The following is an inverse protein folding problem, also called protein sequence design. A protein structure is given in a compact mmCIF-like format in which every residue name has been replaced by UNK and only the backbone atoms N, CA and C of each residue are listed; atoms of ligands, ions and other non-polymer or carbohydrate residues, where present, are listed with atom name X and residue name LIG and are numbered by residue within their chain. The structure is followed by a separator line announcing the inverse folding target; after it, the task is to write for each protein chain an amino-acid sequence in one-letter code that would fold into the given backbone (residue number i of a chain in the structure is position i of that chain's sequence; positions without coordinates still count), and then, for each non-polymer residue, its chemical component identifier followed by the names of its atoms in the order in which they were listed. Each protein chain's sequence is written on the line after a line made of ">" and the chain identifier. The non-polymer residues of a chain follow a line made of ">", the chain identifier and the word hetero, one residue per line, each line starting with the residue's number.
data_IF_198344334403
#
_entry.id   IF_198344334403
#
_cell.length_a   1.000
_cell.length_b   1.000
_cell.length_c   1.000
_cell.angle_alpha   90.00
_cell.angle_beta   90.00
_cell.angle_gamma   90.00
#
_symmetry.space_group_name_H-M   'P 1'
#
loop_
_entity.id
_entity.type
_entity.pdbx_description
1 polymer ?
#
# COMPACT_ATOMS: atom_id res chain seq x y z
N UNK A 1 -23.26 5.79 -69.15
CA UNK A 1 -21.96 5.24 -68.55
C UNK A 1 -21.70 6.84 -67.62
N UNK A 2 -21.80 7.18 -66.70
CA UNK A 2 -21.94 8.50 -65.78
C UNK A 2 -20.59 7.86 -65.21
N UNK A 3 -19.54 8.29 -64.65
CA UNK A 3 -18.41 8.47 -64.03
C UNK A 3 -18.92 9.81 -62.64
N UNK A 4 -18.85 8.91 -61.30
CA UNK A 4 -19.17 9.21 -60.26
C UNK A 4 -17.90 9.78 -59.48
N UNK A 5 -17.59 11.37 -59.77
CA UNK A 5 -16.25 11.40 -58.88
C UNK A 5 -16.93 11.70 -57.71
N UNK A 6 -16.13 10.94 -56.80
CA UNK A 6 -16.38 10.88 -55.13
C UNK A 6 -15.29 11.90 -54.97
N UNK A 7 -15.72 12.94 -54.49
CA UNK A 7 -15.11 13.90 -53.74
C UNK A 7 -14.02 13.48 -52.43
N UNK A 8 -13.19 12.46 -52.37
CA UNK A 8 -12.44 12.34 -51.49
C UNK A 8 -11.93 13.65 -50.76
N UNK A 9 -12.78 14.58 -49.80
CA UNK A 9 -12.33 15.30 -49.09
C UNK A 9 -11.40 14.59 -47.70
N UNK A 10 -10.12 14.45 -48.20
CA UNK A 10 -8.81 13.86 -46.99
C UNK A 10 -9.47 15.05 -46.18
N UNK A 11 -10.11 14.67 -45.31
CA UNK A 11 -10.32 15.23 -43.57
C UNK A 11 -8.53 15.28 -43.29
N UNK A 12 -7.47 16.45 -43.07
CA UNK A 12 -6.61 16.49 -42.66
C UNK A 12 -6.34 16.40 -40.85
N UNK A 13 -7.21 15.82 -40.46
CA UNK A 13 -7.62 15.56 -38.98
C UNK A 13 -6.17 14.96 -38.58
N UNK A 14 -5.75 15.24 -37.61
CA UNK A 14 -4.39 14.69 -36.59
C UNK A 14 -4.37 13.08 -36.73
N UNK A 15 -3.51 13.00 -36.99
CA UNK A 15 -2.99 11.81 -37.00
C UNK A 15 -3.41 10.61 -35.84
N UNK A 16 -3.70 9.57 -35.44
CA UNK A 16 -4.14 9.08 -34.39
C UNK A 16 -2.85 8.40 -33.80
N UNK A 17 -2.23 9.05 -32.90
CA UNK A 17 -1.26 8.51 -32.35
C UNK A 17 -1.39 7.56 -31.66
N UNK A 18 -1.23 5.83 -31.72
CA UNK A 18 -1.28 4.73 -31.24
C UNK A 18 -0.69 4.85 -29.65
N UNK A 19 -1.15 4.80 -28.54
CA UNK A 19 -0.91 5.04 -27.26
C UNK A 19 -0.66 3.41 -26.49
N UNK A 20 0.52 3.01 -26.23
CA UNK A 20 1.16 1.95 -25.65
C UNK A 20 0.61 1.98 -24.89
N UNK A 21 0.09 0.49 -24.10
CA UNK A 21 -0.43 0.42 -22.76
C UNK A 21 0.40 0.82 -21.78
N UNK A 22 -0.21 1.62 -21.28
CA UNK A 22 1.11 1.97 -19.71
C UNK A 22 1.33 0.54 -19.14
N UNK A 23 2.71 0.62 -19.04
CA UNK A 23 3.16 -0.34 -17.66
C UNK A 23 2.64 0.00 -15.95
N UNK A 24 1.40 -0.64 -16.17
CA UNK A 24 1.16 -0.63 -14.47
C UNK A 24 2.79 -1.18 -13.81
N UNK A 25 3.07 0.51 -13.31
CA UNK A 25 3.99 0.05 -12.81
C UNK A 25 3.51 -0.31 -11.00
N UNK A 26 4.01 -2.05 -10.44
CA UNK A 26 3.64 -2.25 -9.45
C UNK A 26 4.72 -1.06 -8.62
N UNK A 27 3.98 -0.25 -8.14
CA UNK A 27 4.69 -0.21 -6.28
C UNK A 27 5.50 -0.82 -5.65
N UNK A 28 6.47 -1.00 -5.68
CA UNK A 28 7.47 -1.79 -5.04
C UNK A 28 8.27 -0.76 -3.92
N UNK A 29 7.91 -0.25 -2.76
CA UNK A 29 8.04 0.09 -1.52
C UNK A 29 9.29 -0.79 -1.03
N UNK A 30 10.65 0.18 -1.31
CA UNK A 30 12.28 -0.80 -1.41
C UNK A 30 11.83 -0.65 0.34
N UNK A 31 11.21 0.12 1.20
CA UNK A 31 11.18 0.22 2.37
C UNK A 31 9.71 -0.52 2.70
N UNK A 32 9.97 -1.46 3.60
CA UNK A 32 8.78 -1.81 4.58
C UNK A 32 8.16 -0.85 6.06
N UNK A 33 8.46 0.55 5.77
CA UNK A 33 8.05 1.41 6.63
C UNK A 33 7.09 0.87 6.68
N UNK A 34 5.70 1.24 7.22
CA UNK A 34 4.65 1.57 7.48
C UNK A 34 4.19 2.83 6.84
N UNK A 35 3.73 3.16 5.73
CA UNK A 35 3.38 4.51 5.08
C UNK A 35 2.46 4.77 5.82
N UNK A 36 1.57 4.65 6.68
CA UNK A 36 0.64 5.32 7.89
C UNK A 36 1.45 6.20 8.81
N UNK A 37 0.36 7.05 8.76
CA UNK A 37 0.41 7.97 10.20
C UNK A 37 0.45 7.14 11.80
N UNK A 38 1.16 7.94 12.63
CA UNK A 38 1.28 6.88 13.93
C UNK A 38 -0.58 7.00 14.41
N UNK A 39 -0.42 5.89 14.86
CA UNK A 39 -1.96 5.74 15.70
C UNK A 39 -1.55 6.17 17.53
N UNK A 40 -2.89 6.95 17.62
CA UNK A 40 -2.23 7.13 18.94
C UNK A 40 -3.64 6.56 19.73
N UNK A 41 -3.49 5.09 20.67
CA UNK A 41 -4.28 4.17 20.97
C UNK A 41 -3.93 4.79 23.28
N UNK A 42 -4.92 4.68 23.69
CA UNK A 42 -4.89 4.62 24.82
C UNK A 42 -5.22 3.55 25.75
N UNK A 43 -4.32 3.15 26.33
CA UNK A 43 -4.18 2.28 27.21
C UNK A 43 -4.36 2.24 28.54
N UNK A 44 -5.16 1.40 29.28
CA UNK A 44 -5.04 0.94 31.16
C UNK A 44 -3.99 1.38 31.55
N UNK A 45 -3.33 2.10 32.13
CA UNK A 45 -2.68 2.31 33.16
C UNK A 45 -1.55 0.78 33.75
N UNK A 46 -2.35 -0.06 33.88
CA UNK A 46 -1.48 -1.31 34.61
C UNK A 46 -0.81 -1.85 33.45
N UNK A 47 -1.71 -1.80 31.78
CA UNK A 47 -0.91 -2.54 30.87
C UNK A 47 0.58 -1.60 30.43
N UNK A 48 0.00 -0.03 30.27
CA UNK A 48 0.70 0.45 30.35
C UNK A 48 2.18 0.65 31.22
N UNK A 49 2.25 0.43 32.12
CA UNK A 49 3.18 0.20 33.19
C UNK A 49 4.00 -1.04 33.00
N UNK A 50 3.11 -2.31 32.49
CA UNK A 50 3.85 -3.59 32.25
C UNK A 50 4.23 -2.94 30.82
N UNK A 51 4.24 -3.01 30.01
CA UNK A 51 4.97 -2.43 28.43
C UNK A 51 6.10 -1.62 28.88
N UNK A 52 5.84 -0.51 29.90
CA UNK A 52 7.33 0.23 30.13
C UNK A 52 8.44 -0.74 30.48
N UNK A 53 7.77 -1.67 31.66
CA UNK A 53 8.84 -2.49 32.18
C UNK A 53 9.69 -3.70 31.57
N UNK A 54 8.39 -4.18 30.69
CA UNK A 54 8.85 -4.96 29.75
C UNK A 54 10.37 -4.75 28.39
N UNK A 55 9.40 -3.11 27.94
CA UNK A 55 10.61 -2.40 26.89
C UNK A 55 11.72 -2.35 27.80
N UNK A 56 11.79 -1.71 28.91
CA UNK A 56 13.41 -1.80 29.46
C UNK A 56 14.19 -2.66 29.35
N UNK A 57 13.52 -3.82 29.70
CA UNK A 57 14.22 -5.33 29.90
C UNK A 57 15.03 -5.47 28.85
N UNK A 58 13.99 -5.70 27.71
CA UNK A 58 14.35 -5.69 26.40
C UNK A 58 15.40 -4.77 25.77
N UNK A 59 15.65 -3.66 26.67
CA UNK A 59 16.49 -2.18 25.90
C UNK A 59 16.07 -1.53 24.42
N UNK A 60 14.48 -2.28 24.50
CA UNK A 60 13.69 -1.34 23.04
C UNK A 60 12.64 -0.41 23.51
N UNK A 61 12.32 0.55 22.14
CA UNK A 61 11.51 1.38 22.64
C UNK A 61 10.13 0.75 22.70
N UNK A 62 9.13 1.19 23.35
CA UNK A 62 7.53 1.07 23.76
C UNK A 62 7.19 0.07 22.50
N UNK A 63 7.15 1.06 21.37
CA UNK A 63 6.45 0.99 20.03
C UNK A 63 6.65 -0.18 19.27
N UNK A 64 8.04 -0.36 19.74
CA UNK A 64 8.39 -1.44 18.28
C UNK A 64 8.28 -2.68 19.68
N UNK A 65 8.35 -3.04 21.23
CA UNK A 65 7.50 -4.06 21.23
C UNK A 65 6.34 -4.11 21.59
N UNK A 66 5.39 -3.00 21.50
CA UNK A 66 3.76 -3.63 20.84
C UNK A 66 3.85 -3.34 19.02
N UNK A 67 4.64 -3.52 18.47
CA UNK A 67 4.60 -3.80 17.03
C UNK A 67 4.93 -5.18 16.90
N UNK A 68 6.41 -5.68 17.54
CA UNK A 68 6.13 -7.34 17.79
C UNK A 68 5.05 -8.35 18.20
N UNK A 69 4.57 -7.87 19.44
CA UNK A 69 3.74 -8.50 19.97
C UNK A 69 2.01 -8.37 18.98
N UNK A 70 1.99 -7.50 18.03
CA UNK A 70 0.90 -7.14 17.15
C UNK A 70 1.30 -8.24 16.12
N UNK A 71 2.47 -8.40 15.65
CA UNK A 71 3.23 -9.18 14.52
C UNK A 71 3.05 -10.53 15.05
N UNK A 72 2.81 -11.22 16.35
CA UNK A 72 3.01 -12.43 17.08
C UNK A 72 1.53 -12.31 16.75
N UNK A 73 1.07 -11.89 17.52
CA UNK A 73 -0.74 -12.25 17.49
C UNK A 73 -1.60 -12.39 16.25
N UNK A 74 -0.96 -11.69 14.99
CA UNK A 74 -1.63 -12.04 13.90
C UNK A 74 -1.32 -13.53 13.05
N UNK A 75 0.12 -14.20 13.34
CA UNK A 75 0.05 -15.18 13.28
C UNK A 75 -0.51 -16.38 14.10
N UNK A 76 -1.09 -16.44 14.90
CA UNK A 76 -2.06 -16.86 15.77
C UNK A 76 -3.23 -16.92 15.37
N UNK A 77 -4.25 -15.91 14.64
CA UNK A 77 -5.19 -15.41 13.88
C UNK A 77 -5.68 -16.41 13.08
N UNK A 78 -4.99 -16.13 11.97
CA UNK A 78 -4.64 -17.27 10.35
C UNK A 78 -4.90 -18.58 10.72
N UNK A 79 -3.94 -19.24 12.02
CA UNK A 79 -4.05 -20.85 11.99
C UNK A 79 -5.25 -21.36 12.66
N UNK A 80 -6.02 -20.49 13.53
CA UNK A 80 -6.96 -21.17 14.10
C UNK A 80 -8.00 -20.88 13.06
N UNK A 81 -8.81 -20.34 11.69
CA UNK A 81 -9.36 -20.24 10.89
C UNK A 81 -9.01 -21.08 9.32
N UNK A 82 -8.34 -22.35 9.72
CA UNK A 82 -7.89 -22.95 8.98
C UNK A 82 -8.44 -24.53 8.99
#
# INVERSE_FOLDING_TARGET
>A
MESKDTDMSVNKGFEQVSKSPRKKGQFTSPNDEPLGKPIGVRLPPSLEAWISEEAEKQGINKGNLIRKLLAETKSYRTQQSA
#
